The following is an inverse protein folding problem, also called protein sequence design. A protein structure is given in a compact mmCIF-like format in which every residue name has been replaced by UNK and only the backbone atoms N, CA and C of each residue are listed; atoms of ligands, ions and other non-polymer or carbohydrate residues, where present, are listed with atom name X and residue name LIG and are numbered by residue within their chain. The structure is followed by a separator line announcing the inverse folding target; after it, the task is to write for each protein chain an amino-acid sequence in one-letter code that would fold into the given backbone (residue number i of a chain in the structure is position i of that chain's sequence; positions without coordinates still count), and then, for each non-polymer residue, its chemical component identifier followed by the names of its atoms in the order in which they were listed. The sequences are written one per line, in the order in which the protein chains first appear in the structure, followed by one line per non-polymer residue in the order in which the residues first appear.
data_IF_946687709946
#
_entry.id   IF_946687709946
#
_cell.length_a   1.000
_cell.length_b   1.000
_cell.length_c   1.000
_cell.angle_alpha   90.00
_cell.angle_beta   90.00
_cell.angle_gamma   90.00
#
_symmetry.space_group_name_H-M   'P 1'
#
loop_
_entity.id
_entity.type
_entity.pdbx_description
1 polymer ?
#
# COMPACT_ATOMS: atom_id res chain seq x y z
N UNK A 1 1.59 8.45 -3.66
CA UNK A 1 -0.44 7.62 -3.92
C UNK A 1 -0.80 9.13 -2.75
N UNK A 2 -1.69 9.71 -3.24
CA UNK A 2 -2.56 10.14 -3.34
C UNK A 2 -1.51 12.62 -2.83
N UNK A 3 -0.54 12.27 -4.11
CA UNK A 3 0.65 13.57 -3.64
C UNK A 3 -0.31 15.14 -4.25
N UNK A 4 -0.84 14.89 -5.25
CA UNK A 4 -1.90 15.63 -5.96
C UNK A 4 -2.89 16.71 -4.68
N UNK A 5 -3.87 14.96 -4.58
CA UNK A 5 -4.61 15.89 -3.34
C UNK A 5 -4.15 16.31 -2.47
N UNK A 6 -3.39 15.81 -1.44
CA UNK A 6 -2.39 15.68 -0.41
C UNK A 6 -2.17 17.46 -0.74
N UNK A 7 -1.36 17.75 -1.56
CA UNK A 7 -0.76 18.94 -1.49
C UNK A 7 -1.90 20.46 -1.95
N UNK A 8 -3.04 19.61 -2.59
CA UNK A 8 -4.04 20.66 -2.48
C UNK A 8 -4.78 20.76 -1.37
N UNK A 9 -4.89 19.97 -0.70
CA UNK A 9 -5.80 19.97 1.03
C UNK A 9 -4.41 20.98 1.78
N UNK A 10 -3.83 20.51 1.91
CA UNK A 10 -2.45 20.81 2.68
C UNK A 10 -2.21 22.42 2.34
N UNK A 11 -2.57 22.79 0.84
CA UNK A 11 -2.28 24.14 1.02
C UNK A 11 -3.46 25.04 1.04
N UNK A 12 -4.65 24.39 1.01
CA UNK A 12 -6.14 25.02 1.58
C UNK A 12 -6.16 24.94 3.63
N UNK A 13 -5.72 24.33 3.85
CA UNK A 13 -5.83 24.13 5.36
C UNK A 13 -4.91 24.63 5.90
N UNK A 14 -3.52 25.21 5.52
CA UNK A 14 -2.12 26.03 5.61
C UNK A 14 -2.79 27.25 5.84
N UNK A 15 -3.84 28.33 5.30
CA UNK A 15 -4.02 29.68 4.74
C UNK A 15 -4.85 30.27 6.57
N UNK A 16 -5.51 28.99 7.15
CA UNK A 16 -5.50 28.68 8.77
C UNK A 16 -4.65 28.77 9.69
N UNK A 17 -3.09 27.86 9.22
CA UNK A 17 -2.34 28.32 10.36
C UNK A 17 -1.39 29.20 10.39
N UNK A 18 -1.92 30.89 9.66
CA UNK A 18 -1.66 32.11 10.01
C UNK A 18 -1.89 32.77 10.57
N UNK A 19 -3.76 32.20 11.28
CA UNK A 19 -4.54 33.45 11.62
C UNK A 19 -4.63 32.82 13.34
N UNK A 20 -4.41 33.61 14.22
CA UNK A 20 -4.46 33.48 15.29
C UNK A 20 -6.13 33.52 16.12
N UNK A 21 -7.02 34.27 15.03
CA UNK A 21 -8.92 33.27 15.63
C UNK A 21 -9.10 33.33 13.71
N UNK A 22 -10.25 31.90 13.71
CA UNK A 22 -10.84 31.39 12.16
C UNK A 22 -12.34 32.62 12.72
N UNK A 23 -12.83 32.58 11.51
CA UNK A 23 -13.86 33.79 11.62
C UNK A 23 -14.88 32.72 10.36
N UNK A 24 -16.13 32.42 10.50
CA UNK A 24 -16.90 32.26 9.61
C UNK A 24 -16.40 32.48 7.83
N UNK A 25 -15.97 33.64 7.86
CA UNK A 25 -15.62 33.94 6.88
C UNK A 25 -14.34 32.61 6.02
N UNK A 26 -13.43 32.62 6.54
CA UNK A 26 -12.11 32.15 6.84
C UNK A 26 -12.42 30.82 6.28
N UNK A 27 -13.47 29.80 7.27
CA UNK A 27 -13.86 28.45 7.84
C UNK A 27 -14.63 28.68 6.40
N UNK A 28 -15.42 29.49 5.48
CA UNK A 28 -16.31 29.40 4.23
C UNK A 28 -15.16 29.13 2.72
N UNK A 29 -14.21 30.22 2.70
CA UNK A 29 -12.87 29.78 1.99
C UNK A 29 -12.21 28.89 2.13
N UNK A 30 -12.06 28.06 2.95
CA UNK A 30 -10.97 27.41 3.75
C UNK A 30 -11.65 25.93 2.55
N UNK A 31 -13.00 25.64 3.33
CA UNK A 31 -13.79 24.51 2.52
C UNK A 31 -14.23 24.91 1.00
N UNK A 32 -14.41 25.95 0.75
CA UNK A 32 -14.12 26.27 -0.86
C UNK A 32 -13.18 25.42 -1.67
N UNK A 33 -12.25 25.85 -1.31
CA UNK A 33 -10.77 24.96 -1.55
C UNK A 33 -10.80 23.66 -1.36
N UNK A 34 -10.99 23.13 0.01
CA UNK A 34 -11.26 22.11 0.28
C UNK A 34 -12.18 21.25 -0.84
N UNK A 35 -13.00 21.69 -1.26
CA UNK A 35 -14.28 21.12 -2.06
C UNK A 35 -13.46 21.41 -3.66
N UNK A 36 -12.68 22.05 -3.83
CA UNK A 36 -12.12 21.95 -5.57
C UNK A 36 -10.91 20.96 -5.33
N UNK A 37 -10.27 20.85 -4.15
CA UNK A 37 -9.27 20.14 -3.88
C UNK A 37 -9.64 18.37 -4.37
N UNK A 38 -11.20 18.20 -3.48
CA UNK A 38 -11.80 16.95 -3.98
C UNK A 38 -12.51 16.69 -5.49
N UNK A 39 -13.18 18.32 -5.78
CA UNK A 39 -12.88 17.92 -6.98
C UNK A 39 -12.12 17.57 -8.01
N UNK A 40 -11.18 17.91 -7.95
CA UNK A 40 -9.80 18.04 -8.99
C UNK A 40 -9.31 16.84 -8.69
N UNK A 41 -9.67 15.95 -7.71
CA UNK A 41 -9.37 14.79 -7.34
C UNK A 41 -10.22 13.21 -8.09
N UNK A 42 -11.07 13.86 -8.50
CA UNK A 42 -12.43 13.28 -9.25
C UNK A 42 -12.96 12.56 -8.35
N UNK A 43 -13.76 13.30 -7.03
CA UNK A 43 -14.95 13.26 -6.17
C UNK A 43 -15.81 13.46 -6.36
N UNK A 44 -16.63 12.76 -6.58
CA UNK A 44 -18.19 12.86 -6.89
C UNK A 44 -18.80 14.32 -5.83
N UNK A 45 -19.20 15.42 -7.14
CA UNK A 45 -19.42 16.59 -6.69
C UNK A 45 -20.71 16.60 -5.66
N UNK A 46 -21.48 15.87 -5.55
CA UNK A 46 -22.79 15.66 -4.28
C UNK A 46 -21.95 15.36 -3.07
N UNK A 47 -20.79 14.51 -3.13
CA UNK A 47 -19.92 13.67 -2.20
C UNK A 47 -19.11 15.24 -1.66
N UNK A 48 -18.35 15.32 -2.67
CA UNK A 48 -17.64 16.83 -2.02
C UNK A 48 -18.22 18.06 -1.59
N UNK A 49 -19.73 18.22 -1.73
CA UNK A 49 -20.49 19.20 -1.17
C UNK A 49 -21.29 19.02 0.17
N UNK A 50 -21.38 17.64 -0.11
CA UNK A 50 -21.97 17.23 1.64
C UNK A 50 -20.85 16.90 2.48
N UNK A 51 -19.97 16.22 2.16
CA UNK A 51 -18.34 16.46 2.91
C UNK A 51 -18.25 17.81 3.67
N UNK A 52 -18.25 19.15 2.70
CA UNK A 52 -17.98 20.75 2.72
C UNK A 52 -18.88 21.42 4.20
N UNK A 53 -19.93 20.56 3.82
CA UNK A 53 -20.97 21.13 4.38
C UNK A 53 -21.08 20.67 5.70
N UNK A 54 -20.92 19.22 5.98
CA UNK A 54 -21.05 18.66 7.13
C UNK A 54 -19.51 19.28 8.16
N UNK A 55 -18.43 19.48 7.50
CA UNK A 55 -17.33 19.67 7.69
C UNK A 55 -17.74 21.40 8.83
N UNK A 56 -18.74 21.74 8.03
CA UNK A 56 -18.53 23.44 8.31
C UNK A 56 -19.68 23.37 9.18
N UNK A 57 -20.74 22.81 9.32
CA UNK A 57 -21.76 22.65 10.44
C UNK A 57 -20.84 21.98 12.45
N UNK A 58 -19.97 20.91 11.49
CA UNK A 58 -19.09 20.62 12.52
C UNK A 58 -18.38 21.46 13.23
N UNK A 59 -17.69 22.24 12.53
CA UNK A 59 -16.57 23.59 13.24
C UNK A 59 -17.61 24.65 13.55
N UNK A 60 -18.13 25.20 12.89
CA UNK A 60 -19.00 25.86 13.88
C UNK A 60 -19.69 25.69 15.38
N UNK A 61 -20.32 23.97 15.36
CA UNK A 61 -20.80 23.59 16.77
C UNK A 61 -20.50 23.64 17.24
N UNK A 62 -18.26 22.93 17.36
CA UNK A 62 -17.47 22.86 18.46
C UNK A 62 -17.15 23.79 18.63
N UNK A 63 -17.26 24.98 19.07
CA UNK A 63 -16.57 26.54 19.24
C UNK A 63 -15.17 26.27 18.78
N UNK A 64 -14.75 26.03 17.35
CA UNK A 64 -13.42 26.29 16.99
C UNK A 64 -12.89 27.79 16.73
N UNK A 65 -14.05 28.52 16.72
CA UNK A 65 -13.52 29.65 16.67
C UNK A 65 -13.17 30.69 18.19
N UNK A 66 -13.67 29.70 19.29
CA UNK A 66 -13.17 30.28 20.60
C UNK A 66 -12.01 29.13 20.77
N UNK A 67 -11.30 28.32 20.07
CA UNK A 67 -10.29 27.56 20.76
C UNK A 67 -9.21 27.76 20.56
N UNK A 68 -8.33 27.79 21.60
CA UNK A 68 -6.69 28.31 21.95
C UNK A 68 -6.09 27.75 20.30
N UNK A 69 -6.44 26.62 19.51
CA UNK A 69 -5.23 25.65 18.28
C UNK A 69 -6.61 25.89 17.31
N UNK A 70 -7.57 26.81 16.50
CA UNK A 70 -8.43 26.34 15.71
C UNK A 70 -7.94 25.64 14.53
N UNK A 71 -7.20 26.31 14.15
CA UNK A 71 -6.32 25.20 13.02
C UNK A 71 -6.29 23.94 12.95
N UNK A 72 -5.81 23.33 14.39
CA UNK A 72 -5.09 21.89 14.81
C UNK A 72 -7.16 21.20 14.62
N UNK A 73 -8.01 22.31 15.40
CA UNK A 73 -9.03 21.65 15.51
C UNK A 73 -9.68 21.25 14.47
N UNK A 74 -9.85 22.18 13.73
CA UNK A 74 -10.19 22.21 11.71
C UNK A 74 -9.86 20.82 11.11
N UNK A 75 -8.43 20.82 11.22
CA UNK A 75 -7.68 19.30 10.58
C UNK A 75 -8.00 18.40 11.25
N UNK A 76 -8.53 18.23 12.39
CA UNK A 76 -8.85 17.18 13.19
C UNK A 76 -10.52 16.70 12.61
N UNK A 77 -11.16 18.29 12.16
CA UNK A 77 -12.92 17.25 12.00
C UNK A 77 -12.85 16.94 10.46
N UNK A 78 -11.87 17.11 9.66
CA UNK A 78 -11.54 17.03 8.11
C UNK A 78 -11.33 15.88 8.03
N UNK A 79 -10.43 15.56 8.83
CA UNK A 79 -9.69 13.78 8.83
C UNK A 79 -10.93 13.14 9.36
N UNK A 80 -11.17 13.45 10.76
CA UNK A 80 -12.69 12.86 11.42
C UNK A 80 -13.88 12.08 10.10
N UNK A 81 -13.96 13.91 9.30
CA UNK A 81 -14.79 13.34 8.34
C UNK A 81 -14.46 12.53 6.41
N UNK A 82 -13.42 12.74 6.72
CA UNK A 82 -12.37 11.82 5.93
C UNK A 82 -12.89 10.54 6.47
N UNK A 83 -12.35 10.04 7.51
CA UNK A 83 -12.25 8.82 7.77
C UNK A 83 -13.88 8.04 7.80
N UNK A 84 -14.77 9.19 8.12
CA UNK A 84 -16.25 8.50 8.21
C UNK A 84 -16.67 8.18 6.61
N UNK A 85 -16.21 9.08 5.88
CA UNK A 85 -16.80 8.93 4.31
C UNK A 85 -15.57 7.65 3.71
N UNK A 86 -14.84 7.37 4.12
CA UNK A 86 -14.13 5.92 3.51
C UNK A 86 -14.67 5.27 4.33
N UNK A 87 -15.53 5.30 5.58
CA UNK A 87 -16.19 3.78 6.33
C UNK A 87 -16.02 3.73 7.19
N UNK A 88 -14.83 4.66 8.26
CA UNK A 88 -15.05 4.63 9.24
C UNK A 88 -14.20 3.63 10.32
N UNK A 89 -14.20 2.37 10.11
CA UNK A 89 -13.20 1.30 10.64
C UNK A 89 -12.98 0.28 9.60
N UNK A 90 -12.06 -0.36 10.02
CA UNK A 90 -11.54 -1.11 8.76
C UNK A 90 -12.25 -2.49 8.95
N UNK A 91 -12.44 -3.17 7.99
CA UNK A 91 -13.63 -4.45 7.51
C UNK A 91 -12.55 -5.62 7.18
N UNK A 92 -12.56 -6.16 7.86
CA UNK A 92 -12.24 -7.63 7.55
C UNK A 92 -12.83 -8.52 6.83
N UNK A 93 -12.28 -9.52 6.00
CA UNK A 93 -12.53 -9.96 5.39
C UNK A 93 -13.33 -11.79 5.67
N UNK A 94 -14.61 -12.65 5.42
CA UNK A 94 -15.12 -12.95 6.02
C UNK A 94 -14.60 -14.78 5.52
N UNK A 95 -14.34 -15.14 6.35
CA UNK A 95 -13.73 -16.47 6.28
C UNK A 95 -14.56 -17.69 6.55
N UNK A 96 -15.76 -17.61 6.64
CA UNK A 96 -16.51 -18.56 7.41
C UNK A 96 -16.89 -19.76 6.28
N UNK A 97 -16.90 -20.96 6.77
CA UNK A 97 -17.12 -22.12 5.79
C UNK A 97 -16.20 -23.16 6.07
N UNK A 98 -16.07 -24.40 5.53
CA UNK A 98 -15.29 -25.55 5.19
C UNK A 98 -15.38 -25.85 3.82
N UNK A 99 -14.48 -25.37 2.83
CA UNK A 99 -13.25 -24.55 2.28
C UNK A 99 -14.38 -22.73 2.69
N UNK A 100 -14.00 -21.76 3.31
CA UNK A 100 -14.54 -20.93 2.64
C UNK A 100 -14.54 -20.43 1.25
N UNK A 101 -15.21 -20.01 0.46
CA UNK A 101 -15.23 -20.08 -0.76
C UNK A 101 -15.32 -18.38 -1.22
N UNK A 102 -13.84 -17.80 -1.36
CA UNK A 102 -14.27 -16.08 -1.65
C UNK A 102 -14.00 -16.01 -3.92
N UNK A 103 -15.53 -14.74 -3.65
CA UNK A 103 -14.97 -14.84 -5.52
C UNK A 103 -14.63 -13.48 -6.08
N UNK A 104 -13.67 -13.20 -6.88
CA UNK A 104 -13.44 -12.16 -7.08
C UNK A 104 -13.96 -11.78 -8.36
N UNK A 105 -14.49 -10.70 -8.65
CA UNK A 105 -15.29 -9.95 -9.75
C UNK A 105 -14.65 -8.30 -10.41
N UNK A 106 -15.28 -7.98 -11.43
CA UNK A 106 -14.36 -6.76 -11.84
C UNK A 106 -14.12 -7.28 -13.51
N UNK A 107 -13.87 -5.68 -14.02
CA UNK A 107 -13.60 -5.12 -15.48
C UNK A 107 -12.00 -6.18 -15.58
N UNK A 108 -11.79 -6.04 -17.00
CA UNK A 108 -10.77 -6.70 -17.69
C UNK A 108 -9.59 -5.38 -16.99
N UNK A 109 -8.07 -5.97 -16.83
CA UNK A 109 -7.32 -4.75 -16.58
C UNK A 109 -7.76 -4.74 -15.01
N UNK A 110 -8.50 -4.70 -14.53
CA UNK A 110 -8.66 -4.40 -12.81
C UNK A 110 -7.63 -5.02 -12.08
N UNK A 111 -6.96 -6.15 -12.50
CA UNK A 111 -5.83 -6.78 -11.39
C UNK A 111 -6.21 -8.23 -10.44
N UNK A 112 -7.72 -8.24 -11.34
CA UNK A 112 -8.53 -9.71 -10.45
C UNK A 112 -7.47 -11.06 -10.52
N UNK A 113 -6.50 -11.28 -11.30
CA UNK A 113 -5.83 -12.20 -11.56
C UNK A 113 -4.40 -12.13 -10.16
N UNK A 114 -4.07 -10.86 -10.60
CA UNK A 114 -2.85 -10.83 -9.53
C UNK A 114 -3.44 -10.05 -7.94
N UNK A 115 -4.30 -9.85 -8.43
CA UNK A 115 -4.96 -9.54 -6.84
C UNK A 115 -5.37 -10.88 -6.20
N UNK A 116 -5.96 -11.66 -7.20
CA UNK A 116 -5.97 -13.23 -6.54
C UNK A 116 -4.90 -14.02 -6.21
N UNK A 117 -3.90 -13.75 -6.25
CA UNK A 117 -2.61 -14.18 -5.84
C UNK A 117 -1.85 -13.32 -4.96
N UNK A 118 -2.21 -12.18 -4.78
CA UNK A 118 -2.24 -11.33 -3.04
C UNK A 118 -2.52 -12.34 -2.36
N UNK A 119 -3.69 -11.81 -2.52
CA UNK A 119 -4.71 -12.17 -1.29
C UNK A 119 -4.15 -13.89 -0.70
N UNK A 120 -4.35 -14.79 -2.04
CA UNK A 120 -3.61 -16.46 -1.47
C UNK A 120 -2.19 -16.23 -1.10
N UNK A 121 -1.66 -15.04 -1.10
CA UNK A 121 -0.20 -15.08 -0.14
C UNK A 121 -0.64 -14.74 0.71
N UNK A 122 -1.57 -13.55 1.44
CA UNK A 122 -1.32 -12.60 2.13
C UNK A 122 -2.41 -13.87 3.48
N UNK A 123 -3.44 -14.73 2.73
CA UNK A 123 -3.91 -15.67 3.66
C UNK A 123 -3.19 -16.88 4.27
N UNK A 124 -2.31 -17.34 3.42
CA UNK A 124 -1.37 -17.87 4.00
C UNK A 124 -0.40 -17.69 4.52
N UNK A 125 0.39 -16.32 4.43
CA UNK A 125 1.36 -16.05 5.23
C UNK A 125 0.88 -15.45 6.43
N UNK A 126 -0.41 -14.59 6.39
CA UNK A 126 -0.82 -13.82 7.56
C UNK A 126 -1.74 -14.13 8.24
N UNK A 127 -2.53 -15.30 8.21
CA UNK A 127 -3.71 -15.75 8.52
C UNK A 127 -3.35 -17.62 8.73
N UNK A 128 -2.61 -17.92 8.56
CA UNK A 128 -2.12 -19.22 8.14
C UNK A 128 -3.11 -20.10 8.02
N UNK A 129 -3.29 -19.83 6.53
CA UNK A 129 -4.76 -20.95 6.00
C UNK A 129 -4.26 -21.22 4.46
N UNK A 130 -5.02 -22.23 4.07
CA UNK A 130 -4.31 -23.30 2.96
C UNK A 130 -4.88 -22.86 1.87
N UNK A 131 -4.97 -21.71 0.94
CA UNK A 131 -5.65 -21.37 -0.36
C UNK A 131 -5.37 -22.01 -1.52
N UNK A 132 -6.87 -22.76 -2.09
CA UNK A 132 -6.46 -22.93 -3.41
C UNK A 132 -7.00 -21.76 -4.21
N UNK A 133 -5.92 -21.09 -5.27
CA UNK A 133 -6.62 -20.71 -6.40
C UNK A 133 -7.52 -21.57 -7.61
N UNK A 134 -8.01 -20.83 -8.23
CA UNK A 134 -9.38 -21.41 -9.33
C UNK A 134 -9.61 -20.81 -10.60
N UNK A 135 -8.93 -21.21 -11.53
CA UNK A 135 -9.16 -20.35 -12.82
C UNK A 135 -10.68 -20.58 -13.85
N UNK A 136 -11.09 -19.64 -13.65
CA UNK A 136 -12.74 -19.33 -14.02
C UNK A 136 -12.32 -17.85 -15.40
N UNK A 137 -11.19 -17.74 -15.83
CA UNK A 137 -11.24 -17.08 -17.05
C UNK A 137 -11.19 -17.98 -18.43
N UNK A 138 -11.95 -18.66 -18.82
CA UNK A 138 -12.38 -19.65 -19.23
C UNK A 138 -11.87 -18.88 -20.96
N UNK A 139 -12.51 -18.10 -21.45
CA UNK A 139 -11.92 -17.12 -22.74
C UNK A 139 -10.45 -16.20 -22.65
N UNK A 140 -9.60 -16.61 -21.95
CA UNK A 140 -8.74 -16.15 -22.15
C UNK A 140 -7.24 -17.37 -21.86
N UNK A 141 -6.66 -18.29 -22.11
CA UNK A 141 -5.89 -19.29 -21.86
C UNK A 141 -4.86 -18.49 -21.27
N UNK A 142 -4.13 -17.48 -21.88
CA UNK A 142 -3.14 -16.54 -21.32
C UNK A 142 -3.81 -16.22 -19.40
N UNK A 143 -4.89 -15.64 -19.93
CA UNK A 143 -4.84 -15.31 -18.27
C UNK A 143 -5.39 -16.61 -17.24
N UNK A 144 -5.31 -18.16 -17.72
CA UNK A 144 -5.28 -19.37 -16.37
C UNK A 144 -4.12 -20.09 -16.46
N UNK A 145 -2.88 -19.41 -17.89
CA UNK A 145 -1.38 -19.51 -17.36
C UNK A 145 -1.06 -18.49 -16.57
N UNK A 146 -1.15 -17.51 -16.25
CA UNK A 146 -0.89 -16.04 -15.55
C UNK A 146 -0.82 -16.62 -13.79
N UNK A 147 -2.41 -16.98 -13.71
CA UNK A 147 -3.10 -17.69 -12.48
C UNK A 147 -1.90 -18.65 -12.12
N UNK A 148 -1.68 -19.76 -12.97
CA UNK A 148 -0.29 -20.78 -12.41
C UNK A 148 0.67 -20.22 -12.31
N UNK A 149 1.45 -19.12 -13.21
CA UNK A 149 2.57 -18.36 -12.66
C UNK A 149 2.71 -17.86 -11.83
N UNK A 150 1.43 -17.30 -11.65
CA UNK A 150 1.35 -16.77 -9.80
C UNK A 150 1.37 -17.64 -8.71
N UNK A 151 0.51 -18.88 -8.99
CA UNK A 151 0.20 -19.71 -7.99
C UNK A 151 1.81 -20.36 -7.77
N UNK A 152 2.27 -20.63 -8.65
CA UNK A 152 4.02 -20.94 -8.10
C UNK A 152 4.79 -20.39 -7.98
N UNK A 153 4.28 -19.19 -8.22
CA UNK A 153 5.42 -18.10 -7.40
C UNK A 153 5.29 -17.85 -6.05
N UNK A 154 4.16 -18.19 -5.42
CA UNK A 154 3.45 -17.65 -3.87
C UNK A 154 3.14 -19.23 -3.14
N UNK A 155 3.75 -20.34 -3.98
CA UNK A 155 3.64 -21.94 -3.84
C UNK A 155 2.23 -22.13 -3.32
N UNK A 156 1.29 -22.07 -3.95
CA UNK A 156 -0.25 -21.78 -4.00
C UNK A 156 -0.80 -23.02 -5.36
N UNK A 157 -1.29 -24.01 -5.09
CA UNK A 157 -2.20 -24.93 -6.03
C UNK A 157 -2.64 -23.97 -6.85
N UNK A 158 -3.28 -24.32 -8.35
CA UNK A 158 -4.29 -23.85 -9.07
C UNK A 158 -4.98 -24.68 -9.48
N UNK A 159 -6.01 -24.78 -9.35
CA UNK A 159 -7.37 -25.63 -10.02
C UNK A 159 -7.58 -25.38 -11.47
N UNK A 160 -7.67 -25.97 -12.33
CA UNK A 160 -7.98 -25.57 -13.47
C UNK A 160 -8.24 -26.84 -14.32
N UNK A 161 -9.20 -27.10 -15.15
CA UNK A 161 -10.28 -28.13 -15.48
C UNK A 161 -10.04 -27.57 -17.06
N UNK A 162 -9.19 -28.22 -17.75
CA UNK A 162 -8.48 -27.87 -19.39
C UNK A 162 -9.52 -27.98 -20.29
N UNK A 163 -9.76 -27.43 -21.26
CA UNK A 163 -11.10 -27.95 -22.07
C UNK A 163 -12.36 -27.29 -21.89
N UNK A 164 -12.56 -27.42 -20.60
CA UNK A 164 -13.97 -27.17 -20.15
C UNK A 164 -14.25 -25.47 -20.16
N UNK A 165 -15.34 -25.33 -20.64
CA UNK A 165 -15.75 -23.49 -21.17
C UNK A 165 -16.71 -23.10 -19.93
N UNK A 166 -17.34 -23.67 -19.11
CA UNK A 166 -18.50 -23.62 -17.92
C UNK A 166 -17.98 -23.15 -17.34
N UNK A 167 -17.75 -22.20 -16.57
CA UNK A 167 -17.47 -21.14 -15.14
C UNK A 167 -18.17 -21.79 -14.18
N UNK A 168 -18.87 -21.86 -14.51
CA UNK A 168 -20.33 -22.62 -12.59
C UNK A 168 -19.41 -24.36 -12.74
N UNK A 169 -19.35 -24.77 -13.91
CA UNK A 169 -18.93 -26.12 -13.62
C UNK A 169 -17.61 -26.30 -13.16
N UNK A 170 -16.70 -25.81 -13.37
CA UNK A 170 -15.12 -25.58 -13.04
C UNK A 170 -15.27 -24.93 -11.66
N UNK A 171 -16.21 -24.05 -11.29
CA UNK A 171 -16.19 -23.28 -10.18
C UNK A 171 -16.68 -24.75 -8.64
N UNK A 172 -17.77 -25.52 -9.15
CA UNK A 172 -18.21 -26.66 -8.33
C UNK A 172 -17.08 -27.33 -8.03
N UNK A 173 -16.68 -28.13 -8.98
CA UNK A 173 -15.41 -29.33 -9.30
C UNK A 173 -14.24 -28.68 -8.17
N UNK A 174 -14.14 -27.49 -8.36
CA UNK A 174 -12.88 -26.84 -7.62
C UNK A 174 -12.97 -26.86 -6.21
N UNK A 175 -14.76 -26.61 -5.62
CA UNK A 175 -15.18 -26.24 -4.00
C UNK A 175 -14.95 -28.28 -4.21
N UNK A 176 -15.44 -28.73 -4.61
CA UNK A 176 -15.58 -30.55 -4.10
C UNK A 176 -13.92 -30.94 -4.11
N UNK A 177 -12.69 -30.48 -5.48
CA UNK A 177 -11.50 -31.02 -5.22
C UNK A 177 -11.15 -30.17 -3.84
N UNK A 178 -11.37 -28.91 -3.55
CA UNK A 178 -10.86 -27.81 -2.04
C UNK A 178 -10.62 -29.00 -1.03
N UNK A 179 -12.22 -29.56 -0.75
CA UNK A 179 -12.93 -30.08 0.46
C UNK A 179 -12.49 -31.58 0.22
N UNK A 180 -11.93 -32.19 -0.72
CA UNK A 180 -11.34 -34.02 -0.35
C UNK A 180 -9.82 -33.36 -0.21
N UNK A 181 -9.05 -32.47 -0.72
CA UNK A 181 -7.98 -32.31 -0.36
C UNK A 181 -7.12 -31.06 0.34
N UNK A 182 -8.19 -30.63 1.47
CA UNK A 182 -7.79 -30.41 3.09
C UNK A 182 -7.23 -28.42 2.28
N UNK A 183 -7.98 -28.13 1.63
CA UNK A 183 -7.86 -26.31 1.43
C UNK A 183 -9.00 -26.12 2.47
N UNK A 184 -8.68 -24.72 3.19
CA UNK A 184 -9.35 -24.30 3.49
C UNK A 184 -9.97 -23.00 3.16
N UNK A 185 -9.58 -22.65 2.05
CA UNK A 185 -9.86 -21.48 1.33
C UNK A 185 -9.92 -21.65 0.23
N UNK A 186 -10.61 -21.83 -0.83
CA UNK A 186 -11.01 -20.89 -1.97
C UNK A 186 -10.89 -19.67 -2.51
N UNK A 187 -10.56 -19.65 -3.48
CA UNK A 187 -10.17 -17.97 -4.51
C UNK A 187 -10.95 -17.97 -5.78
N UNK A 188 -11.55 -17.58 -6.02
CA UNK A 188 -11.81 -18.05 -7.95
C UNK A 188 -12.11 -16.30 -8.62
N UNK A 189 -11.01 -16.86 -9.29
CA UNK A 189 -10.58 -15.70 -10.69
C UNK A 189 -11.54 -15.51 -11.35
N UNK A 190 -12.76 -14.93 -11.87
CA UNK A 190 -13.36 -14.92 -12.90
C UNK A 190 -12.92 -14.00 -14.00
N UNK A 191 -13.96 -14.29 -15.17
CA UNK A 191 -13.36 -13.72 -16.55
C UNK A 191 -13.35 -12.41 -15.73
N UNK A 192 -12.88 -11.33 -16.86
CA UNK A 192 -13.22 -9.56 -17.09
C UNK A 192 -13.72 -9.46 -18.55
N UNK A 193 -13.99 -8.37 -18.89
CA UNK A 193 -14.47 -7.98 -19.82
C UNK A 193 -14.21 -6.80 -19.92
N UNK A 194 -13.67 -6.05 -20.90
CA UNK A 194 -13.35 -4.50 -21.51
C UNK A 194 -14.59 -3.52 -20.73
N UNK A 195 -16.07 -3.73 -20.75
CA UNK A 195 -17.10 -3.07 -20.29
C UNK A 195 -18.15 -3.83 -19.75
N UNK A 196 -18.69 -3.32 -18.94
CA UNK A 196 -19.89 -3.96 -18.50
C UNK A 196 -20.93 -4.73 -19.62
N UNK A 197 -21.06 -5.88 -19.49
CA UNK A 197 -22.77 -6.33 -20.50
C UNK A 197 -23.43 -7.16 -19.48
N UNK A 198 -24.70 -8.15 -20.44
CA UNK A 198 -25.32 -8.31 -19.57
C UNK A 198 -24.66 -9.83 -19.65
N UNK A 199 -24.41 -10.63 -21.31
CA UNK A 199 -23.64 -11.70 -20.58
C UNK A 199 -22.67 -12.34 -19.53
N UNK A 200 -22.04 -11.14 -19.23
CA UNK A 200 -20.85 -11.14 -18.36
C UNK A 200 -21.27 -11.28 -17.02
N UNK A 201 -22.40 -10.17 -16.74
CA UNK A 201 -23.02 -10.15 -15.42
C UNK A 201 -23.76 -11.51 -15.42
N UNK A 202 -24.40 -11.81 -16.19
CA UNK A 202 -25.30 -12.96 -16.17
C UNK A 202 -24.40 -14.18 -15.53
N UNK A 203 -23.28 -14.40 -16.22
CA UNK A 203 -22.19 -15.49 -16.04
C UNK A 203 -21.93 -15.29 -14.77
N UNK A 204 -21.05 -13.98 -14.22
CA UNK A 204 -21.21 -13.93 -12.61
C UNK A 204 -22.08 -14.26 -11.86
N UNK A 205 -23.22 -13.83 -11.92
CA UNK A 205 -23.93 -14.39 -11.32
C UNK A 205 -24.79 -15.86 -10.95
N UNK A 206 -24.15 -16.54 -12.21
CA UNK A 206 -24.73 -17.86 -11.79
C UNK A 206 -23.78 -18.86 -11.69
N UNK A 207 -22.50 -18.05 -11.87
CA UNK A 207 -21.35 -18.81 -10.29
C UNK A 207 -21.42 -18.20 -9.48
N UNK A 208 -21.84 -17.35 -8.81
CA UNK A 208 -21.99 -16.93 -7.34
C UNK A 208 -23.31 -17.77 -7.08
N UNK A 209 -24.60 -18.00 -7.78
CA UNK A 209 -25.60 -18.74 -7.12
C UNK A 209 -24.93 -19.87 -7.22
N UNK A 210 -23.85 -20.57 -7.56
CA UNK A 210 -23.80 -22.18 -7.77
C UNK A 210 -23.09 -22.29 -6.54
N UNK A 211 -21.87 -21.72 -6.06
CA UNK A 211 -21.42 -21.85 -5.31
C UNK A 211 -21.32 -21.28 -4.08
N UNK A 212 -22.31 -20.39 -4.03
CA UNK A 212 -23.10 -19.45 -2.35
C UNK A 212 -21.86 -19.11 -1.86
N UNK A 213 -20.62 -18.44 -2.33
CA UNK A 213 -19.64 -17.74 -1.69
C UNK A 213 -19.79 -17.07 -0.58
N UNK A 214 -18.66 -17.17 0.73
CA UNK A 214 -18.79 -16.88 1.85
C UNK A 214 -18.24 -14.84 1.57
N UNK A 215 -17.79 -14.37 0.43
CA UNK A 215 -16.88 -13.43 0.47
C UNK A 215 -17.51 -13.09 -1.36
N UNK A 216 -17.70 -12.15 -1.44
CA UNK A 216 -17.75 -11.56 -3.17
C UNK A 216 -16.90 -10.37 -3.18
N UNK A 217 -16.07 -9.95 -4.19
CA UNK A 217 -14.66 -9.16 -3.68
C UNK A 217 -14.96 -8.68 -5.20
N UNK A 218 -15.18 -7.41 -5.21
CA UNK A 218 -15.21 -6.26 -6.35
C UNK A 218 -13.63 -5.69 -6.59
N UNK A 219 -12.89 -6.11 -8.14
CA UNK A 219 -11.66 -6.00 -7.43
C UNK A 219 -12.05 -4.59 -8.87
N UNK A 220 -11.15 -3.23 -8.90
CA UNK A 220 -11.40 -2.21 -9.56
C UNK A 220 -10.20 -1.10 -9.19
N UNK A 221 -9.61 -0.87 -10.37
CA UNK A 221 -8.88 -0.13 -10.73
C UNK A 221 -8.68 1.35 -10.11
N UNK A 222 -7.70 1.78 -9.44
CA UNK A 222 -8.39 3.36 -8.83
C UNK A 222 -7.61 4.31 -9.45
N UNK A 223 -7.08 4.14 -10.35
CA UNK A 223 -6.65 4.98 -11.20
C UNK A 223 -7.62 5.52 -12.45
N UNK A 224 -8.24 4.77 -12.28
CA UNK A 224 -9.97 5.08 -13.40
C UNK A 224 -10.61 6.01 -12.68
N UNK A 225 -10.84 6.66 -11.52
CA UNK A 225 -11.06 7.48 -11.24
C UNK A 225 -13.09 7.16 -10.78
N UNK A 226 -13.78 8.29 -10.78
CA UNK A 226 -14.73 8.21 -11.54
C UNK A 226 -15.92 7.38 -12.06
N UNK A 227 -14.99 6.51 -12.96
CA UNK A 227 -15.10 5.14 -13.87
C UNK A 227 -15.50 4.39 -12.75
N UNK A 228 -14.63 4.28 -12.07
CA UNK A 228 -14.51 3.13 -10.90
C UNK A 228 -15.58 3.17 -10.44
N UNK A 229 -16.09 4.47 -9.31
CA UNK A 229 -17.61 3.97 -8.49
C UNK A 229 -18.55 3.83 -9.56
N UNK A 230 -18.43 4.19 -10.81
CA UNK A 230 -19.54 3.90 -11.77
C UNK A 230 -19.59 2.35 -11.80
N UNK A 231 -18.93 1.93 -11.95
CA UNK A 231 -18.73 0.41 -12.20
C UNK A 231 -18.90 -0.47 -10.77
N UNK A 232 -18.34 0.46 -9.69
CA UNK A 232 -18.80 -0.33 -8.39
C UNK A 232 -20.31 -0.06 -8.45
N UNK A 233 -21.08 0.49 -8.55
CA UNK A 233 -22.35 0.67 -8.68
C UNK A 233 -23.36 -0.76 -9.50
N UNK A 234 -22.83 -0.48 -10.55
CA UNK A 234 -23.36 -1.72 -11.83
C UNK A 234 -23.33 -2.77 -10.83
N UNK A 235 -21.88 -3.20 -10.82
CA UNK A 235 -21.20 -4.54 -9.81
C UNK A 235 -22.55 -4.98 -8.88
N UNK A 236 -22.29 -3.65 -8.18
CA UNK A 236 -23.22 -3.93 -6.26
C UNK A 236 -24.55 -3.70 -6.79
N UNK A 237 -25.44 -3.25 -7.59
CA UNK A 237 -26.64 -3.37 -8.03
C UNK A 237 -27.20 -4.76 -8.18
N UNK A 238 -26.11 -5.63 -9.25
CA UNK A 238 -26.77 -7.01 -9.71
C UNK A 238 -25.96 -8.08 -8.52
N UNK A 239 -24.98 -8.32 -7.91
CA UNK A 239 -23.97 -8.90 -7.00
C UNK A 239 -24.14 -8.97 -5.85
N UNK A 240 -24.39 -7.33 -5.30
CA UNK A 240 -24.46 -7.42 -3.87
C UNK A 240 -23.71 -7.29 -3.04
N UNK A 241 -21.96 -7.32 -4.32
CA UNK A 241 -20.94 -7.89 -3.07
C UNK A 241 -20.42 -6.91 -1.69
N UNK A 242 -19.75 -8.09 -1.48
CA UNK A 242 -19.35 -7.97 0.42
C UNK A 242 -18.37 -6.95 0.75
N UNK A 243 -17.09 -6.42 -0.56
CA UNK A 243 -16.29 -5.20 0.00
C UNK A 243 -15.72 -5.18 -1.60
N UNK A 244 -14.94 -4.62 -1.62
CA UNK A 244 -14.23 -3.46 -2.59
C UNK A 244 -12.59 -4.07 -2.69
N UNK A 245 -11.57 -4.04 -3.18
CA UNK A 245 -10.34 -4.20 -3.60
C UNK A 245 -10.02 -3.06 -4.72
N UNK A 246 -8.81 -1.90 -4.15
CA UNK A 246 -8.65 -1.21 -4.70
C UNK A 246 -7.24 -1.59 -5.12
N UNK A 247 -7.16 -1.23 -6.57
CA UNK A 247 -5.82 -2.02 -7.24
C UNK A 247 -4.87 -0.41 -8.06
N UNK A 248 -3.50 -0.94 -7.88
CA UNK A 248 -2.73 0.09 -8.33
C UNK A 248 -2.73 1.45 -7.74
N UNK A 249 -3.19 1.43 -6.44
CA UNK A 249 -3.06 2.68 -5.93
C UNK A 249 -1.88 3.62 -5.63
N UNK A 250 -0.63 2.50 -5.54
CA UNK A 250 0.56 3.71 -5.77
C UNK A 250 0.79 3.86 -6.88
N UNK A 251 0.42 4.05 -8.02
CA UNK A 251 0.05 5.43 -9.22
C UNK A 251 -1.22 6.00 -8.88
N UNK A 252 -2.36 5.65 -8.38
CA UNK A 252 -3.18 6.89 -8.02
C UNK A 252 -2.53 7.97 -7.30
N UNK A 253 -2.87 9.32 -7.83
CA UNK A 253 -2.05 10.66 -7.39
C UNK A 253 -3.28 11.28 -6.59
N UNK A 254 -4.38 11.13 -7.07
CA UNK A 254 -6.13 12.01 -6.67
C UNK A 254 -6.77 10.82 -5.68
N UNK A 255 -6.67 9.80 -5.46
CA UNK A 255 -7.91 9.44 -4.75
C UNK A 255 -9.07 9.47 -4.35
N UNK A 256 -10.01 9.68 -6.21
CA UNK A 256 -11.28 10.03 -5.45
C UNK A 256 -12.21 8.83 -5.61
N UNK A 257 -11.51 7.58 -6.12
CA UNK A 257 -12.41 6.36 -6.25
C UNK A 257 -12.52 6.08 -4.66
N UNK A 258 -11.43 5.47 -3.87
CA UNK A 258 -11.50 5.46 -2.80
C UNK A 258 -12.01 6.17 -1.55
N UNK A 259 -12.17 7.61 -2.05
CA UNK A 259 -13.09 8.87 -0.97
C UNK A 259 -14.41 8.35 -1.56
N UNK A 260 -14.87 7.66 -2.89
CA UNK A 260 -16.27 8.00 -3.31
C UNK A 260 -17.25 6.62 -3.22
N UNK A 261 -16.11 5.73 -3.52
CA UNK A 261 -16.91 4.03 -3.42
C UNK A 261 -17.99 4.05 -2.50
N UNK A 262 -17.04 4.02 -1.05
CA UNK A 262 -18.17 3.43 0.02
C UNK A 262 -19.49 4.21 -0.07
N UNK A 263 -19.54 5.40 -0.22
CA UNK A 263 -20.60 6.61 -0.05
C UNK A 263 -21.48 5.78 -1.40
N UNK A 264 -20.93 5.95 -2.48
CA UNK A 264 -21.81 5.65 -4.00
C UNK A 264 -23.16 3.71 -3.76
N UNK A 265 -21.69 2.80 -3.28
CA UNK A 265 -22.29 1.27 -3.39
C UNK A 265 -22.54 0.84 -1.75
N UNK A 266 -21.98 2.00 -0.74
CA UNK A 266 -21.98 1.19 0.41
C UNK A 266 -22.00 0.27 1.53
N UNK A 267 -20.62 0.10 0.49
CA UNK A 267 -19.64 -1.41 0.69
C UNK A 267 -18.42 -1.16 1.34
N UNK A 268 -17.74 -2.05 2.02
CA UNK A 268 -16.38 -1.37 2.54
C UNK A 268 -15.40 -1.49 1.81
N UNK A 269 -14.14 -0.73 1.80
CA UNK A 269 -12.85 -1.42 0.97
C UNK A 269 -12.49 -2.14 2.02
N UNK A 270 -12.13 -3.16 1.68
CA UNK A 270 -10.99 -4.29 2.10
C UNK A 270 -9.28 -4.22 2.36
N UNK A 271 -9.37 -4.28 0.69
CA UNK A 271 -7.91 -4.19 0.68
C UNK A 271 -7.48 -3.62 -0.35
N UNK A 272 -6.40 -2.82 -0.26
CA UNK A 272 -5.50 -2.16 -1.41
C UNK A 272 -4.28 -2.79 -2.14
N UNK A 273 -3.92 -2.48 -3.14
CA UNK A 273 -2.86 -2.84 -3.93
C UNK A 273 -1.92 -1.71 -3.50
N UNK A 274 -0.48 -2.10 -3.50
CA UNK A 274 0.59 -0.98 -3.16
C UNK A 274 1.44 -1.38 -4.36
N UNK A 275 1.52 -1.80 -5.06
CA UNK A 275 2.66 -2.46 -5.95
C UNK A 275 2.36 -3.18 -6.67
N UNK A 276 3.09 -3.74 -7.69
CA UNK A 276 3.49 -5.45 -8.36
C UNK A 276 3.82 -6.42 -7.61
N UNK A 277 4.23 -6.47 -6.56
CA UNK A 277 5.02 -7.87 -5.74
C UNK A 277 4.08 -8.44 -5.18
N UNK A 278 3.93 -9.39 -5.31
CA UNK A 278 2.75 -10.42 -4.88
C UNK A 278 2.35 -10.22 -2.74
N UNK A 279 3.50 -9.27 -2.41
CA UNK A 279 3.55 -8.99 -0.70
C UNK A 279 3.08 -7.39 -0.93
N UNK A 280 2.86 -7.00 -1.94
CA UNK A 280 2.24 -5.60 -2.29
C UNK A 280 0.68 -5.35 -1.73
N UNK A 281 0.31 -5.88 -0.94
CA UNK A 281 -1.30 -5.92 -0.29
C UNK A 281 -1.41 -5.45 0.94
N UNK A 282 -2.04 -4.54 1.73
CA UNK A 282 -2.65 -3.72 2.92
C UNK A 282 -4.14 -4.13 3.04
N UNK A 283 -4.17 -4.07 4.13
CA UNK A 283 -5.44 -4.14 4.60
C UNK A 283 -6.21 -2.78 4.54
N UNK A 284 -7.12 -1.85 4.23
CA UNK A 284 -7.53 -0.74 4.37
C UNK A 284 -7.79 0.23 5.36
N UNK A 285 -7.53 0.52 6.17
CA UNK A 285 -7.64 1.49 7.46
C UNK A 285 -8.37 2.75 6.82
N UNK A 286 -9.48 3.28 7.17
CA UNK A 286 -9.31 4.30 6.83
C UNK A 286 -9.28 5.42 7.67
N UNK A 287 -8.68 5.77 8.55
CA UNK A 287 -8.17 6.09 9.83
C UNK A 287 -6.65 6.46 9.02
N UNK A 288 -6.22 5.84 8.96
CA UNK A 288 -4.31 5.87 7.87
C UNK A 288 -4.60 6.55 6.73
N UNK A 289 -5.77 6.08 5.97
CA UNK A 289 -5.61 6.69 4.34
C UNK A 289 -5.91 8.39 4.65
N UNK A 290 -7.03 8.47 5.65
CA UNK A 290 -7.29 10.32 5.63
C UNK A 290 -5.99 11.01 6.34
N UNK A 291 -4.61 9.93 7.07
CA UNK A 291 -3.72 10.59 7.51
C UNK A 291 -2.75 10.55 6.64
N UNK A 292 -2.83 9.99 5.65
CA UNK A 292 -1.87 9.91 4.49
C UNK A 292 -2.88 11.03 3.51
N UNK A 293 -3.67 11.21 3.26
CA UNK A 293 -4.11 12.09 2.16
C UNK A 293 -4.02 13.23 2.51
N UNK A 294 -4.46 13.60 4.13
CA UNK A 294 -4.05 15.04 4.73
C UNK A 294 -2.02 15.06 5.22
N UNK A 295 -1.59 14.36 4.36
CA UNK A 295 -0.33 14.39 4.45
C UNK A 295 0.57 14.32 5.81
N UNK A 296 -0.33 13.54 6.57
CA UNK A 296 0.53 13.37 8.27
C UNK A 296 0.98 12.46 8.20
N UNK A 297 1.18 11.34 7.08
CA UNK A 297 1.92 10.34 7.48
C UNK A 297 0.70 9.08 8.03
N UNK A 298 1.65 7.84 7.46
CA UNK A 298 1.11 6.63 8.47
C UNK A 298 2.15 6.30 8.88
N UNK A 299 2.24 6.47 10.38
CA UNK A 299 3.47 6.27 11.40
C UNK A 299 3.49 4.62 11.57
N UNK A 300 1.80 4.18 12.10
CA UNK A 300 1.51 2.99 12.49
C UNK A 300 1.68 1.97 11.47
N UNK A 301 1.43 1.98 10.24
CA UNK A 301 2.16 0.93 9.35
C UNK A 301 3.43 0.82 9.04
N UNK A 302 4.25 2.11 9.57
CA UNK A 302 5.47 1.76 8.96
C UNK A 302 6.47 1.32 10.13
N UNK A 303 5.64 1.30 11.18
CA UNK A 303 5.89 1.06 12.44
C UNK A 303 5.29 -0.82 12.40
N UNK A 304 4.52 -1.21 11.95
CA UNK A 304 3.90 -2.70 11.77
C UNK A 304 4.77 -3.11 10.83
N UNK A 305 4.89 -2.83 9.55
CA UNK A 305 6.00 -3.55 8.46
C UNK A 305 7.41 -3.40 9.21
N UNK A 306 7.94 -2.68 10.24
CA UNK A 306 9.17 -2.58 10.61
C UNK A 306 9.18 -3.36 11.43
N UNK A 307 8.40 -3.87 12.01
CA UNK A 307 8.32 -5.17 13.49
C UNK A 307 7.82 -6.51 12.28
N UNK A 308 7.18 -6.68 11.29
CA UNK A 308 7.14 -7.93 10.70
C UNK A 308 8.71 -8.31 10.27
N UNK A 309 9.38 -7.60 9.87
CA UNK A 309 11.00 -7.84 9.50
C UNK A 309 11.83 -7.63 10.31
N UNK A 310 11.52 -7.48 11.84
CA UNK A 310 12.43 -7.29 12.69
C UNK A 310 12.91 -8.10 13.35
N UNK A 311 13.98 -9.31 13.25
CA UNK A 311 14.29 -10.68 14.32
C UNK A 311 15.24 -10.25 15.43
N UNK A 312 14.77 -10.06 16.45
CA UNK A 312 15.53 -9.96 17.95
C UNK A 312 16.76 -10.07 18.23
N UNK A 313 17.21 -11.38 17.39
CA UNK A 313 18.66 -12.13 17.53
C UNK A 313 19.64 -11.32 16.74
N UNK A 314 18.80 -11.01 15.18
CA UNK A 314 19.75 -9.77 14.54
C UNK A 314 19.65 -9.30 14.51
N UNK A 315 18.92 -8.49 15.28
CA UNK A 315 19.51 -6.87 15.91
C UNK A 315 20.58 -7.14 17.10
N UNK A 316 20.20 -8.06 17.92
CA UNK A 316 21.03 -8.20 18.95
C UNK A 316 22.49 -8.17 18.72
N UNK A 317 22.76 -9.53 17.51
CA UNK A 317 23.99 -9.88 16.67
C UNK A 317 24.06 -8.22 16.64
N UNK A 318 23.76 -7.93 15.54
CA UNK A 318 24.13 -6.22 14.98
C UNK A 318 24.71 -5.40 15.93
N UNK A 319 23.64 -4.91 17.13
CA UNK A 319 24.21 -4.42 17.94
C UNK A 319 25.90 -4.69 18.68
N UNK A 320 26.02 -6.35 19.24
CA UNK A 320 27.23 -6.50 19.36
C UNK A 320 28.57 -6.29 18.31
N UNK A 321 28.18 -6.36 16.87
CA UNK A 321 29.19 -6.05 16.01
C UNK A 321 29.39 -4.39 15.96
N UNK A 322 28.67 -3.83 16.00
CA UNK A 322 28.59 -1.83 15.81
C UNK A 322 29.73 -1.82 17.36
N UNK A 323 29.39 -2.51 18.33
CA UNK A 323 29.73 -2.21 20.02
C UNK A 323 31.52 -2.77 19.60
N UNK A 324 31.56 -3.66 18.99
CA UNK A 324 33.09 -4.23 18.37
C UNK A 324 33.54 -3.57 17.50
N UNK A 325 33.42 -2.58 16.35
CA UNK A 325 33.98 -2.10 15.24
C UNK A 325 33.67 -3.18 14.69
N UNK A 326 32.37 -3.93 14.02
CA UNK A 326 33.19 -5.04 12.99
C UNK A 326 31.27 -5.10 12.36
N UNK A 327 31.40 -3.92 12.01
CA UNK A 327 29.96 -3.81 11.01
C UNK A 327 30.61 -3.49 9.74
N UNK A 328 30.60 -4.34 8.92
CA UNK A 328 31.09 -4.43 7.64
C UNK A 328 29.91 -4.44 6.66
N UNK A 329 30.34 -4.23 5.36
CA UNK A 329 29.35 -4.07 3.69
C UNK A 329 28.38 -5.66 4.25
N UNK A 330 29.02 -6.47 4.94
CA UNK A 330 27.34 -7.75 4.52
C UNK A 330 26.79 -7.09 5.60
N UNK A 331 27.22 -6.64 6.59
CA UNK A 331 26.04 -6.09 7.69
C UNK A 331 25.02 -4.85 7.07
N UNK A 332 25.75 -3.96 6.52
CA UNK A 332 24.90 -3.53 5.10
C UNK A 332 24.16 -3.52 4.49
N UNK A 333 24.41 -4.37 3.77
CA UNK A 333 23.76 -5.06 2.72
C UNK A 333 22.45 -5.91 3.22
N UNK A 334 22.75 -6.16 4.36
CA UNK A 334 21.36 -7.45 5.40
C UNK A 334 20.43 -5.75 5.40
N UNK A 335 21.01 -4.96 5.72
CA UNK A 335 19.56 -4.00 6.34
C UNK A 335 19.56 -3.15 5.52
N UNK A 336 19.77 -3.12 4.27
CA UNK A 336 19.65 -2.69 2.79
C UNK A 336 17.95 -3.66 2.52
N UNK A 337 18.53 -5.36 2.17
CA UNK A 337 17.68 -6.04 1.91
C UNK A 337 16.16 -6.39 2.30
N UNK A 338 16.61 -5.90 4.66
CA UNK A 338 15.45 -5.70 5.18
C UNK A 338 14.57 -4.75 4.93
N UNK A 339 15.15 -3.32 4.58
CA UNK A 339 14.32 -1.93 3.97
C UNK A 339 13.46 -2.13 2.41
N UNK A 340 14.23 -2.89 2.08
CA UNK A 340 13.68 -3.67 0.47
C UNK A 340 12.39 -4.26 0.55
N UNK A 341 12.39 -5.16 1.77
CA UNK A 341 11.38 -5.69 2.54
C UNK A 341 10.13 -5.15 2.69
N UNK A 342 10.46 -3.96 3.11
CA UNK A 342 9.31 -3.29 3.90
C UNK A 342 8.47 -2.66 2.57
N UNK A 343 8.97 -2.56 1.48
CA UNK A 343 8.33 -1.73 0.77
C UNK A 343 9.10 -0.83 -0.37
N UNK A 344 8.65 -0.07 -1.39
CA UNK A 344 9.54 1.01 -2.34
C UNK A 344 9.98 1.51 -1.16
N UNK A 345 10.59 2.62 -1.53
CA UNK A 345 11.45 3.24 -0.92
C UNK A 345 10.74 5.02 -1.01
N UNK A 346 10.45 5.03 -1.77
CA UNK A 346 8.82 6.22 -1.83
C UNK A 346 7.72 5.76 -1.34
N UNK A 347 7.33 4.88 -0.53
CA UNK A 347 6.23 4.66 0.16
C UNK A 347 6.67 4.59 1.62
N UNK A 348 7.44 3.90 1.65
CA UNK A 348 8.46 4.36 2.92
C UNK A 348 8.73 5.66 3.71
N UNK A 349 8.93 6.66 2.60
CA UNK A 349 9.32 7.94 2.97
C UNK A 349 8.19 8.54 3.14
N UNK A 350 6.91 7.97 2.23
CA UNK A 350 5.54 8.78 2.01
C UNK A 350 4.55 8.63 3.41
N UNK A 351 5.01 7.18 4.22
CA UNK A 351 4.54 7.22 5.92
C UNK A 351 4.95 8.15 6.70
N UNK A 352 6.24 8.61 6.89
CA UNK A 352 6.93 9.31 7.09
C UNK A 352 6.61 11.27 7.55
N UNK A 353 5.89 11.75 8.62
CA UNK A 353 5.46 12.84 8.70
C UNK A 353 6.46 13.65 8.01
N UNK A 354 5.84 14.93 6.75
CA UNK A 354 6.35 15.98 6.69
C UNK A 354 7.62 15.26 5.77
N UNK A 355 8.43 13.89 5.64
CA UNK A 355 9.27 13.51 4.69
C UNK A 355 9.21 13.91 3.34
N UNK A 356 7.92 13.08 3.06
CA UNK A 356 7.14 13.39 1.54
C UNK A 356 7.40 14.48 1.23
N UNK A 357 7.25 15.81 1.64
CA UNK A 357 7.74 16.98 1.12
C UNK A 357 9.05 17.34 0.89
N UNK A 358 9.82 17.11 1.88
CA UNK A 358 11.16 17.26 2.02
C UNK A 358 12.04 16.41 0.82
N UNK A 359 11.64 15.77 0.56
CA UNK A 359 12.18 14.64 -0.58
C UNK A 359 11.44 14.33 -2.01
N UNK A 360 10.57 15.54 -2.03
CA UNK A 360 9.72 15.57 -3.14
C UNK A 360 10.48 15.67 -4.66
N UNK A 361 11.70 16.41 -4.98
CA UNK A 361 12.54 16.59 -5.63
C UNK A 361 13.73 15.56 -5.39
N UNK A 362 14.18 14.91 -4.75
CA UNK A 362 15.42 13.52 -4.76
C UNK A 362 14.10 12.64 -5.24
N UNK A 363 14.76 12.42 -6.54
CA UNK A 363 14.30 10.75 -7.25
C UNK A 363 14.95 9.72 -6.57
N UNK A 364 13.95 9.53 -5.61
CA UNK A 364 14.52 8.17 -4.73
C UNK A 364 13.92 6.40 -6.41
N UNK A 365 15.30 6.20 -6.47
CA UNK A 365 14.88 5.35 -7.99
C UNK A 365 15.60 4.03 -7.02
N UNK A 366 14.50 3.10 -6.71
CA UNK A 366 14.96 2.03 -6.62
C UNK A 366 16.08 1.23 -6.93
N UNK A 367 16.09 2.17 -8.15
CA UNK A 367 17.67 1.14 -8.87
C UNK A 367 18.98 2.03 -8.01
N UNK A 368 18.63 3.02 -7.39
CA UNK A 368 20.58 3.21 -6.75
C UNK A 368 20.46 2.09 -6.05
N UNK A 369 19.92 1.22 -5.10
CA UNK A 369 20.11 -0.02 -4.70
C UNK A 369 21.15 -1.22 -5.54
N UNK A 370 20.64 -1.30 -6.54
CA UNK A 370 21.28 -2.24 -7.21
C UNK A 370 22.68 -1.90 -7.62
N UNK A 371 22.99 -0.23 -7.72
CA UNK A 371 24.70 0.04 -7.71
C UNK A 371 25.09 -0.60 -6.64
N UNK A 372 24.94 0.28 -5.20
CA UNK A 372 25.36 -0.18 -4.01
C UNK A 372 25.42 -1.67 -4.33
N UNK A 373 24.58 -2.64 -4.55
CA UNK A 373 24.89 -4.37 -4.14
C UNK A 373 25.83 -4.50 -5.23
N UNK A 374 26.02 -4.41 -6.36
CA UNK A 374 26.90 -4.51 -7.47
C UNK A 374 28.24 -4.53 -6.64
N UNK A 375 28.08 -2.82 -6.31
CA UNK A 375 29.99 -2.61 -5.66
C UNK A 375 30.37 -3.73 -4.62
N UNK A 376 29.23 -4.08 -3.77
CA UNK A 376 29.61 -4.59 -2.38
C UNK A 376 29.58 -5.95 -2.77
N UNK A 377 28.92 -7.00 -4.30
CA UNK A 377 29.15 -8.13 -4.65
C UNK A 377 30.73 -8.28 -5.42
N UNK A 378 31.11 -7.18 -5.88
CA UNK A 378 32.39 -6.91 -6.23
C UNK A 378 33.57 -7.09 -5.58
N UNK A 379 33.18 -6.38 -4.42
CA UNK A 379 34.46 -6.75 -3.31
C UNK A 379 34.62 -8.00 -2.77
N UNK A 380 35.55 -8.52 -2.21
CA UNK A 380 36.14 -9.52 -1.35
C UNK A 380 35.63 -9.92 -0.30
N UNK A 381 35.64 -10.78 0.52
CA UNK A 381 35.24 -10.90 1.58
C UNK A 381 35.91 -9.96 2.90
N UNK A 382 37.28 -10.21 2.48
CA UNK A 382 37.91 -9.03 3.86
C UNK A 382 37.70 -7.57 3.03
N UNK A 383 37.26 -7.30 2.31
CA UNK A 383 37.31 -5.82 1.67
C UNK A 383 35.65 -5.50 2.44
N UNK A 384 34.69 -6.34 2.05
CA UNK A 384 33.27 -6.40 2.66
C UNK A 384 33.21 -6.01 4.67
N UNK A 385 34.30 -6.80 5.13
CA UNK A 385 34.64 -7.14 6.36
C UNK A 385 35.46 -5.86 7.02
N UNK A 386 36.21 -5.59 6.27
CA UNK A 386 37.56 -4.40 6.80
C UNK A 386 37.29 -3.20 5.43
N UNK A 387 36.40 -2.15 5.65
CA UNK A 387 36.32 -1.35 4.35
C UNK A 387 37.78 -0.49 4.03
N UNK A 388 38.59 -0.94 5.57
CA UNK A 388 39.88 0.18 5.13
C UNK A 388 40.74 -0.66 4.47
N UNK A 389 40.64 -1.38 4.25
CA UNK A 389 41.82 -1.89 3.36
C UNK A 389 41.79 -2.00 1.81
N UNK A 390 40.28 -1.18 1.17
CA UNK A 390 40.27 -0.74 -0.25
C UNK A 390 41.17 0.76 -0.50
N UNK A 391 42.14 0.00 -1.24
CA UNK A 391 43.08 0.70 -1.78
C UNK A 391 42.98 1.26 -3.20
N UNK A 392 43.64 2.49 -4.03
CA UNK A 392 42.98 2.82 -4.87
C UNK A 392 43.12 1.78 -6.41
N UNK A 393 43.82 0.61 -5.87
CA UNK A 393 44.27 -0.55 -6.88
C UNK A 393 42.93 -1.12 -6.98
N UNK A 394 42.34 -1.42 -5.72
CA UNK A 394 40.74 -2.13 -5.20
C UNK A 394 39.61 -1.66 -5.80
N UNK A 395 39.69 -0.21 -5.59
CA UNK A 395 38.64 0.60 -5.96
C UNK A 395 38.39 0.63 -7.73
N UNK A 396 39.92 0.43 -8.26
CA UNK A 396 39.56 0.36 -10.02
C UNK A 396 39.04 -0.99 -10.12
N UNK A 397 39.24 -1.98 -9.27
CA UNK A 397 39.18 -3.39 -9.76
C UNK A 397 37.83 -3.54 -9.25
N UNK A 398 37.13 -3.10 -7.94
CA UNK A 398 35.54 -3.11 -7.86
C UNK A 398 34.97 -2.57 -8.76
N UNK A 399 35.26 -1.10 -9.18
CA UNK A 399 34.48 -0.66 -10.01
C UNK A 399 34.57 -0.76 -11.81
N UNK A 400 35.39 -1.96 -12.65
CA UNK A 400 35.06 -2.69 -13.79
C UNK A 400 34.15 -3.80 -13.38
N UNK A 401 34.65 -4.38 -11.65
CA UNK A 401 34.02 -5.52 -11.50
C UNK A 401 32.09 -5.42 -11.57
N UNK A 402 31.71 -4.14 -11.13
CA UNK A 402 29.90 -3.89 -10.96
C UNK A 402 29.73 -2.96 -11.56
N UNK A 403 30.62 -2.67 -12.72
CA UNK A 403 30.14 -1.28 -13.76
C UNK A 403 29.69 -0.36 -13.58
N UNK A 404 30.43 0.09 -12.25
CA UNK A 404 30.58 1.68 -11.70
C UNK A 404 31.31 2.66 -11.90
N UNK A 405 31.85 3.98 -11.32
CA UNK A 405 32.77 4.28 -11.68
C UNK A 405 33.39 4.59 -10.39
N UNK A 406 35.49 4.49 -10.03
CA UNK A 406 35.74 4.97 -8.79
C UNK A 406 34.94 6.06 -7.60
N UNK A 407 34.49 7.05 -8.53
CA UNK A 407 33.83 8.00 -8.23
C UNK A 407 32.86 7.40 -7.18
N UNK A 408 31.84 7.24 -8.00
CA UNK A 408 30.64 6.14 -6.81
C UNK A 408 30.93 5.29 -5.80
N UNK A 409 32.02 4.53 -6.08
CA UNK A 409 32.67 4.04 -4.80
C UNK A 409 33.41 4.87 -3.66
N UNK A 410 34.06 5.82 -3.94
CA UNK A 410 34.63 6.73 -2.95
C UNK A 410 33.35 7.23 -2.31
N UNK A 411 32.18 7.42 -3.05
CA UNK A 411 31.06 8.24 -2.22
C UNK A 411 30.15 7.11 -1.56
N UNK A 412 30.08 5.85 -1.74
CA UNK A 412 29.73 4.93 -0.56
C UNK A 412 30.74 4.49 0.13
N UNK A 413 31.93 4.58 0.35
CA UNK A 413 32.98 4.45 1.42
C UNK A 413 32.61 5.57 2.26
N UNK A 414 32.43 6.87 1.77
CA UNK A 414 32.43 7.91 2.67
C UNK A 414 31.16 8.10 3.74
N UNK A 415 30.24 7.60 3.12
CA UNK A 415 28.50 7.12 3.30
C UNK A 415 28.19 6.41 4.50
N UNK A 416 29.27 5.02 3.98
CA UNK A 416 29.41 4.04 5.50
C UNK A 416 30.17 4.25 6.42
N UNK A 417 31.45 5.18 6.00
CA UNK A 417 31.62 5.42 7.34
C UNK A 417 31.00 6.33 8.06
N UNK A 418 30.27 7.34 7.31
CA UNK A 418 29.65 8.60 8.64
C UNK A 418 28.27 7.89 9.12
N UNK A 419 27.86 6.87 8.58
CA UNK A 419 26.71 6.28 8.88
C UNK A 419 27.08 5.35 10.09
N UNK A 420 28.24 4.75 9.90
CA UNK A 420 29.07 3.50 11.04
C UNK A 420 29.32 4.55 12.23
N UNK A 421 29.86 5.70 12.26
CA UNK A 421 30.20 6.87 12.71
C UNK A 421 29.04 7.05 14.01
N UNK A 422 27.57 7.52 13.31
CA UNK A 422 26.25 7.37 13.94
C UNK A 422 25.76 7.10 14.80
N UNK A 423 25.84 5.28 13.92
CA UNK A 423 25.19 4.44 14.17
C UNK A 423 26.09 3.82 15.79
N UNK A 424 27.30 4.63 16.04
CA UNK A 424 28.32 3.93 17.29
C UNK A 424 28.05 5.35 18.29
N UNK A 425 27.85 6.28 17.54
CA UNK A 425 27.35 7.61 18.90
C UNK A 425 25.80 7.14 19.38
N UNK A 426 24.97 7.07 18.79
CA UNK A 426 23.97 6.63 18.76
C UNK A 426 23.55 5.62 20.37
N UNK A 427 24.78 4.46 20.06
CA UNK A 427 25.13 3.57 21.57
C UNK A 427 25.61 3.64 22.84
N UNK A 428 26.21 5.04 22.27
CA UNK A 428 27.40 5.41 23.29
C UNK A 428 26.61 6.59 24.34
N UNK A 429 25.55 6.46 24.38
CA UNK A 429 24.48 7.51 25.47
C UNK A 429 24.60 9.20 24.86
N UNK A 430 24.85 8.92 23.85
CA UNK A 430 24.66 10.32 22.87
C UNK A 430 23.61 10.52 22.13
N UNK A 431 22.36 9.51 22.02
CA UNK A 431 20.89 9.33 21.81
C UNK A 431 19.99 10.57 21.71
N UNK A 432 20.28 10.36 23.47
CA UNK A 432 19.56 11.85 23.94
C UNK A 432 20.21 13.21 24.24
N UNK A 433 20.98 13.40 23.79
CA UNK A 433 21.90 14.53 23.62
C UNK A 433 21.33 15.14 22.20
N UNK A 434 21.36 14.41 21.12
CA UNK A 434 20.77 14.37 19.86
C UNK A 434 19.38 14.45 19.62
N UNK A 435 18.69 13.94 20.27
CA UNK A 435 16.75 14.11 19.82
C UNK A 435 17.05 15.25 20.52
N UNK A 436 17.30 16.22 21.93
CA UNK A 436 17.20 17.09 22.11
C UNK A 436 17.75 18.52 21.49
N UNK A 437 18.67 17.97 20.21
CA UNK A 437 19.26 19.07 19.44
C UNK A 437 18.13 19.06 18.09
N UNK A 438 17.44 17.68 18.02
CA UNK A 438 16.59 17.32 16.95
C UNK A 438 15.36 18.38 17.20
N UNK A 439 15.42 18.46 18.43
CA UNK A 439 13.75 18.42 18.84
C UNK A 439 14.15 20.32 19.07
N UNK A 440 15.36 20.74 19.13
CA UNK A 440 15.34 22.26 19.61
C UNK A 440 15.80 23.09 17.81
N UNK A 441 15.75 22.72 17.01
CA UNK A 441 15.60 23.08 15.68
C UNK A 441 13.90 23.04 14.84
N UNK A 442 13.21 23.03 15.99
CA UNK A 442 12.10 23.60 15.31
C UNK A 442 11.42 25.32 15.92
#
# INVERSE_FOLDING_TARGET
MFDNLSDKLDKALHVLKGHGSITEVNVAETLKEVRRALLDADVNFKIAKDFTKTVKQKALGQNVLTSLQPSQLMVKIVKDELTALMGGDASGINLKGSPSVILMSGLQGSGKTTFSGKLANYLKTKKSKNPLLVACDVYRPAAINQLHVVGEQIGVEVFSDQGNMDPVAIAKKAVAHAKANGFNVVIIDTAGRLAVDEPMMQEIENVHKAISPSETLFVVDAMTGQDAVNTAKTFNDRLNFDGVILTKLDGDTRGGAAISIKSVVNKPIKFIGTGEKMDAIDVFYPDRMADRILGMGDVISLVERAQEQFDEEEARKLQKKIAKNQFGFDDFLKQINQVKKMGSMKDLVGMIPGAGKAMKDVDIDDDAFKHIEAIIHSMTPLERSVPTTIDTSRKKRIAKGSGTSVQQINQLLKQFQQMSKMMKMMQGGGGKKMMQMMGNMR
#
